data_IF_013803799337
#
_entry.id   IF_013803799337
#
_cell.length_a   1.000
_cell.length_b   1.000
_cell.length_c   1.000
_cell.angle_alpha   90.00
_cell.angle_beta   90.00
_cell.angle_gamma   90.00
#
_symmetry.space_group_name_H-M   'P 1'
#
loop_
_entity.id
_entity.type
_entity.pdbx_description
1 polymer ?
#
# COMPACT_ATOMS: atom_id res chain seq x y z
N UNK A 1 -5.57 18.07 -21.60
CA UNK A 1 -4.45 17.20 -21.08
C UNK A 1 -4.56 16.05 -21.71
N UNK A 2 -3.43 16.16 -22.42
CA UNK A 2 -3.34 14.28 -23.10
C UNK A 2 -1.95 13.68 -22.58
N UNK A 3 -2.77 12.47 -22.08
CA UNK A 3 -1.63 11.59 -21.65
C UNK A 3 -0.47 11.35 -22.60
N UNK A 4 0.63 12.52 -22.44
CA UNK A 4 0.68 12.01 -23.92
C UNK A 4 2.22 10.59 -23.87
N UNK A 5 2.12 9.77 -23.38
CA UNK A 5 2.22 8.49 -23.00
C UNK A 5 2.32 7.60 -21.29
N UNK A 6 1.60 6.72 -21.49
CA UNK A 6 1.76 5.59 -21.00
C UNK A 6 2.90 4.68 -20.88
N UNK A 7 3.92 4.99 -20.00
CA UNK A 7 5.20 4.74 -20.23
C UNK A 7 5.02 3.22 -19.37
N UNK A 8 5.22 2.64 -19.83
CA UNK A 8 5.33 0.85 -18.94
C UNK A 8 6.44 0.45 -19.32
N UNK A 9 7.55 1.21 -18.75
CA UNK A 9 8.89 0.79 -19.09
C UNK A 9 8.75 -0.73 -18.41
N UNK A 10 10.03 -1.62 -19.05
CA UNK A 10 10.53 -2.38 -19.15
C UNK A 10 10.98 -3.21 -18.02
N UNK A 11 10.56 -3.39 -17.09
CA UNK A 11 10.93 -4.08 -15.90
C UNK A 11 12.73 -4.60 -15.98
N UNK A 12 13.42 -3.93 -15.51
CA UNK A 12 14.92 -4.33 -15.18
C UNK A 12 15.27 -5.10 -13.79
N UNK A 13 14.18 -5.56 -13.24
CA UNK A 13 14.29 -6.76 -12.05
C UNK A 13 13.43 -7.94 -12.93
N UNK A 14 14.25 -9.41 -12.41
CA UNK A 14 13.23 -10.14 -12.39
C UNK A 14 12.13 -10.75 -11.40
N UNK A 15 12.15 -9.75 -10.51
CA UNK A 15 11.09 -9.97 -9.52
C UNK A 15 10.34 -8.71 -9.20
N UNK A 16 9.22 -9.29 -9.15
CA UNK A 16 7.95 -8.29 -8.18
C UNK A 16 8.58 -8.09 -6.92
N UNK A 17 8.61 -6.68 -5.98
CA UNK A 17 9.19 -6.43 -4.65
C UNK A 17 8.36 -5.08 -4.03
N UNK A 18 8.16 -5.33 -3.01
CA UNK A 18 7.42 -4.31 -2.33
C UNK A 18 9.03 -3.53 -1.16
N UNK A 19 9.26 -2.42 -0.65
CA UNK A 19 9.95 -2.13 -0.26
C UNK A 19 8.92 -2.21 1.53
N UNK A 20 9.71 -2.52 2.57
CA UNK A 20 9.06 -2.24 3.77
C UNK A 20 9.65 -1.15 4.76
N UNK A 21 8.71 -0.26 4.58
CA UNK A 21 9.44 1.15 5.32
C UNK A 21 9.56 1.07 7.35
N UNK A 22 10.99 0.94 7.79
CA UNK A 22 10.24 0.66 9.07
C UNK A 22 9.70 1.86 10.01
N UNK A 23 8.39 1.59 10.95
CA UNK A 23 8.20 2.56 11.73
C UNK A 23 8.27 2.61 13.48
N UNK A 24 8.74 3.47 13.88
CA UNK A 24 9.00 3.45 15.33
C UNK A 24 7.66 3.04 15.83
N UNK A 25 7.15 2.25 16.21
CA UNK A 25 5.97 1.13 17.27
C UNK A 25 6.21 0.39 17.66
N UNK A 26 5.62 -0.04 18.20
CA UNK A 26 4.98 -0.78 19.37
C UNK A 26 3.78 -1.89 18.66
N UNK A 27 3.88 -3.06 18.56
CA UNK A 27 2.62 -3.62 18.27
C UNK A 27 1.59 -3.92 19.40
N UNK A 28 0.43 -3.44 19.67
CA UNK A 28 -0.35 -3.58 20.64
C UNK A 28 -0.50 -5.26 21.14
N UNK A 29 -0.65 -5.92 20.02
CA UNK A 29 -0.87 -8.19 20.02
C UNK A 29 0.52 -8.49 20.63
N UNK A 30 1.56 -8.29 20.44
CA UNK A 30 2.88 -9.14 20.60
C UNK A 30 3.92 -8.48 21.38
N UNK A 31 3.67 -6.91 21.48
CA UNK A 31 5.37 -6.45 21.89
C UNK A 31 6.52 -5.96 21.19
N UNK A 32 6.08 -6.18 19.74
CA UNK A 32 7.14 -6.17 18.78
C UNK A 32 7.56 -4.72 18.13
N UNK A 33 8.79 -4.68 18.42
CA UNK A 33 9.03 -3.24 17.61
C UNK A 33 9.25 -3.52 16.18
N UNK A 34 9.37 -4.09 15.40
CA UNK A 34 8.96 -4.78 13.91
C UNK A 34 8.21 -4.32 13.64
N UNK A 35 8.14 -3.05 13.19
CA UNK A 35 7.00 -2.38 12.64
C UNK A 35 6.87 -1.89 11.59
N UNK A 36 5.90 -2.56 9.97
CA UNK A 36 6.53 -1.42 8.93
C UNK A 36 5.39 -1.20 8.28
N UNK A 37 5.73 0.11 7.89
CA UNK A 37 4.77 0.60 6.51
C UNK A 37 4.83 0.02 5.05
N UNK A 38 4.11 -0.56 4.68
CA UNK A 38 3.84 -0.88 3.24
C UNK A 38 2.60 -0.32 2.03
N UNK A 39 2.64 -0.69 1.20
CA UNK A 39 1.47 -0.66 0.36
C UNK A 39 0.95 -2.42 -0.01
N UNK A 40 -0.46 -2.31 0.05
CA UNK A 40 -1.35 -4.11 -0.41
C UNK A 40 -1.78 -3.55 -1.07
N UNK A 41 -2.55 -4.43 -2.07
CA UNK A 41 -3.46 -4.95 -2.64
C UNK A 41 -4.73 -5.47 -1.64
N UNK A 42 -5.93 -4.64 -1.15
CA UNK A 42 -6.64 -4.93 -0.40
C UNK A 42 -8.14 -5.52 -1.11
N UNK A 43 -9.12 -6.05 -0.72
CA UNK A 43 -10.82 -6.35 -1.45
C UNK A 43 -11.28 -4.98 -1.59
N UNK A 44 -10.64 -3.69 -1.18
CA UNK A 44 -11.25 -2.50 -0.74
C UNK A 44 -10.92 -1.61 -1.78
N UNK A 45 -9.43 -2.15 -1.96
CA UNK A 45 -8.75 -1.67 -3.45
C UNK A 45 -7.38 -1.50 -2.40
N UNK A 46 -6.45 -0.33 -3.48
CA UNK A 46 -4.96 0.26 -2.76
C UNK A 46 -5.24 0.57 -1.43
N UNK A 47 -4.52 -0.07 -0.25
CA UNK A 47 -4.18 0.80 1.07
C UNK A 47 -2.37 0.74 1.05
N UNK A 48 -2.11 1.26 2.28
CA UNK A 48 -0.92 1.72 2.81
C UNK A 48 -1.57 1.06 4.14
N UNK A 49 -0.92 0.15 4.87
CA UNK A 49 -0.79 -0.14 5.94
C UNK A 49 0.67 -0.37 6.77
N UNK A 50 0.52 -0.18 8.08
CA UNK A 50 1.10 -0.50 9.31
C UNK A 50 1.09 -1.83 9.87
N UNK A 51 2.09 -2.14 9.75
CA UNK A 51 1.62 -3.61 10.30
C UNK A 51 3.08 -4.29 11.19
N UNK A 52 2.72 -5.18 12.16
CA UNK A 52 3.86 -5.81 12.73
C UNK A 52 4.44 -7.20 11.89
N UNK A 53 5.63 -7.31 11.64
CA UNK A 53 6.21 -8.31 10.64
C UNK A 53 6.34 -9.60 11.47
N UNK A 54 6.35 -9.75 12.65
CA UNK A 54 6.23 -11.18 13.46
C UNK A 54 4.93 -11.46 13.73
N UNK A 55 3.78 -10.76 14.32
CA UNK A 55 2.33 -11.37 14.08
C UNK A 55 1.44 -11.16 13.34
N UNK A 56 1.54 -10.06 12.16
CA UNK A 56 0.59 -9.66 10.91
C UNK A 56 -0.14 -8.83 11.65
N UNK A 57 -0.16 -8.48 12.74
CA UNK A 57 -1.35 -7.43 13.16
C UNK A 57 -1.14 -6.09 12.34
N UNK A 58 -2.77 -5.78 12.31
CA UNK A 58 -2.89 -4.28 11.63
C UNK A 58 -2.46 -3.33 12.43
N UNK A 59 -1.88 -2.34 12.71
CA UNK A 59 -1.66 -1.15 13.21
C UNK A 59 -2.90 -0.11 12.62
N UNK A 60 -2.47 0.73 11.50
CA UNK A 60 -3.38 0.91 10.92
C UNK A 60 -3.43 0.72 9.38
N UNK A 61 -4.62 0.82 8.69
CA UNK A 61 -4.70 1.10 7.23
C UNK A 61 -5.51 1.92 6.78
N UNK A 62 -4.96 2.50 5.67
CA UNK A 62 -5.17 4.00 5.40
C UNK A 62 -5.24 4.34 3.27
N UNK A 63 -6.09 4.56 2.92
CA UNK A 63 -5.81 5.26 1.48
C UNK A 63 -4.32 5.71 1.29
N UNK A 64 -4.20 5.14 0.03
CA UNK A 64 -2.65 5.53 -0.75
C UNK A 64 -2.48 7.35 -0.61
N UNK A 65 -1.66 8.14 -0.54
CA UNK A 65 -1.68 9.69 -0.45
C UNK A 65 -0.61 9.18 -2.16
N UNK A 66 -0.69 10.96 -2.89
CA UNK A 66 0.14 10.77 -3.95
C UNK A 66 1.64 9.99 -3.95
N UNK A 67 1.81 10.98 -2.81
CA UNK A 67 3.67 10.46 -2.82
C UNK A 67 3.88 9.18 -2.32
N UNK A 68 2.87 8.50 -2.46
CA UNK A 68 3.02 6.83 -1.94
C UNK A 68 3.11 6.55 -3.15
N UNK A 69 3.04 6.86 -4.25
CA UNK A 69 2.86 6.15 -5.53
C UNK A 69 2.66 4.48 -5.82
N UNK A 70 1.50 4.73 -5.29
CA UNK A 70 0.14 3.39 -5.22
C UNK A 70 -1.06 3.71 -5.10
N UNK A 71 -1.99 3.06 -5.97
CA UNK A 71 -1.15 2.75 -7.44
C UNK A 71 -0.31 3.70 -8.80
N UNK A 72 0.04 2.65 -9.23
CA UNK A 72 1.27 3.39 -10.25
C UNK A 72 0.34 4.30 -10.47
N UNK A 73 -0.80 4.40 -10.94
CA UNK A 73 -2.02 5.32 -11.45
C UNK A 73 -3.30 5.61 -10.51
N UNK A 74 -3.26 6.91 -11.23
CA UNK A 74 -4.22 7.65 -9.87
C UNK A 74 -5.73 7.12 -10.76
N UNK A 75 -6.39 5.97 -10.21
CA UNK A 75 -8.04 5.63 -11.33
C UNK A 75 -8.72 6.58 -11.36
N UNK A 76 -9.74 6.87 -11.83
CA UNK A 76 -10.76 8.01 -12.13
C UNK A 76 -11.78 7.42 -10.92
N UNK A 77 -11.72 6.37 -10.80
CA UNK A 77 -12.91 6.19 -9.45
C UNK A 77 -12.28 6.08 -8.07
N UNK A 78 -10.90 6.36 -7.90
CA UNK A 78 -10.49 6.38 -6.65
C UNK A 78 -11.39 7.28 -5.28
N UNK A 79 -11.92 8.08 -5.46
CA UNK A 79 -12.95 8.85 -4.76
C UNK A 79 -14.60 8.48 -4.74
N UNK A 80 -14.49 7.57 -5.73
CA UNK A 80 -15.97 7.16 -5.47
C UNK A 80 -15.98 5.87 -4.10
N UNK A 81 -17.10 5.94 -3.65
CA UNK A 81 -17.24 4.89 -2.16
C UNK A 81 -16.99 3.75 -2.62
N UNK A 82 -16.38 2.41 -2.10
CA UNK A 82 -15.98 1.21 -2.73
C UNK A 82 -17.67 0.86 -2.33
N UNK A 83 -17.78 -0.37 -3.45
CA UNK A 83 -18.83 -1.17 -3.58
C UNK A 83 -19.03 -1.90 -2.23
N UNK A 84 -19.82 -2.10 -1.07
CA UNK A 84 -20.34 -2.60 -0.01
C UNK A 84 -21.12 -3.93 -0.71
N UNK A 85 -20.19 -4.44 -1.17
CA UNK A 85 -20.85 -6.32 -1.33
C UNK A 85 -20.01 -6.78 -0.20
N UNK A 86 -20.79 -6.85 0.75
CA UNK A 86 -20.16 -8.04 1.72
C UNK A 86 -21.24 -9.16 1.69
#
# INVERSE_FOLDING_TARGET
>A
MSVDRLLFPRPETSRVSVERTPVDAVCPSCRSTDVARYPVANYLGPRMVVKCQDCFAHLSVTRPEPEDNWPAWRSPTRDWAPSRLG
#
